data_IF_409096076328
#
_entry.id   IF_409096076328
#
_cell.length_a   1.000
_cell.length_b   1.000
_cell.length_c   1.000
_cell.angle_alpha   90.00
_cell.angle_beta   90.00
_cell.angle_gamma   90.00
#
_symmetry.space_group_name_H-M   'P 1'
#
loop_
_entity.id
_entity.type
_entity.pdbx_description
1 polymer ?
#
# COMPACT_ATOMS: atom_id res chain seq x y z
N UNK A 1 23.02 5.18 11.48
CA UNK A 1 22.12 4.71 12.89
C UNK A 1 22.63 5.89 14.76
N UNK A 2 21.62 7.06 14.55
CA UNK A 2 22.17 7.88 15.69
C UNK A 2 20.90 9.16 15.56
N UNK A 3 19.77 8.87 14.61
CA UNK A 3 18.95 10.26 14.39
C UNK A 3 17.74 9.63 15.24
N UNK A 4 17.43 8.89 16.15
CA UNK A 4 16.33 8.35 16.73
C UNK A 4 15.97 8.93 17.91
N UNK A 5 17.00 10.09 18.72
CA UNK A 5 16.93 10.38 19.92
C UNK A 5 16.77 11.92 20.13
N UNK A 6 16.22 12.63 19.16
CA UNK A 6 16.64 13.96 19.14
C UNK A 6 14.73 14.75 19.50
N UNK A 7 14.19 14.06 18.24
CA UNK A 7 12.25 14.55 18.72
C UNK A 7 11.55 14.23 19.97
N UNK A 8 12.34 13.13 20.66
CA UNK A 8 11.43 12.93 21.71
C UNK A 8 11.46 14.15 23.27
N UNK A 9 12.66 14.71 22.87
CA UNK A 9 12.88 16.15 23.64
C UNK A 9 12.23 17.42 23.70
N UNK A 10 12.12 17.62 22.58
CA UNK A 10 11.64 19.02 22.28
C UNK A 10 10.07 19.24 22.28
N UNK A 11 9.13 18.22 22.70
CA UNK A 11 7.80 18.11 22.69
C UNK A 11 7.44 17.90 24.61
N UNK A 12 8.12 17.31 24.92
CA UNK A 12 7.91 17.32 26.06
C UNK A 12 8.18 18.36 27.09
N UNK A 13 8.61 19.71 26.81
CA UNK A 13 9.07 20.37 26.96
C UNK A 13 7.87 21.73 27.38
N UNK A 14 6.81 21.88 26.19
CA UNK A 14 5.64 22.30 25.98
C UNK A 14 4.92 21.84 27.36
N UNK A 15 4.79 20.94 27.75
CA UNK A 15 4.04 20.02 28.26
C UNK A 15 3.96 19.87 30.16
N UNK A 16 5.60 20.91 30.35
CA UNK A 16 6.39 19.94 31.83
C UNK A 16 7.02 21.62 32.54
N UNK A 17 6.00 22.96 32.22
CA UNK A 17 6.02 24.21 32.69
C UNK A 17 5.25 24.29 33.79
N UNK A 18 4.60 23.72 34.79
CA UNK A 18 3.53 23.81 35.67
C UNK A 18 3.57 23.04 36.48
N UNK A 19 4.82 22.18 37.06
CA UNK A 19 5.16 21.67 38.12
C UNK A 19 6.40 21.71 38.59
N UNK A 20 6.95 22.48 39.53
CA UNK A 20 8.16 22.62 40.59
C UNK A 20 8.78 23.99 39.96
N UNK A 21 8.37 25.19 40.69
CA UNK A 21 8.96 26.17 41.08
C UNK A 21 8.98 26.44 42.42
N UNK A 22 9.75 25.68 43.39
CA UNK A 22 10.46 26.10 44.47
C UNK A 22 10.62 27.80 45.11
N UNK A 23 10.12 28.22 45.25
CA UNK A 23 10.82 29.65 46.52
C UNK A 23 11.92 30.23 45.97
N UNK A 24 12.30 31.20 45.35
CA UNK A 24 13.05 32.59 45.02
C UNK A 24 12.53 33.40 45.58
N UNK A 25 11.92 34.22 46.44
CA UNK A 25 11.69 35.66 46.89
C UNK A 25 11.76 37.24 45.70
N UNK A 26 10.82 36.67 44.96
CA UNK A 26 11.01 38.35 43.98
C UNK A 26 9.29 38.51 43.59
N UNK A 27 9.06 39.57 44.36
CA UNK A 27 7.75 40.46 43.90
C UNK A 27 6.69 39.76 43.05
N UNK A 28 5.94 39.64 43.46
CA UNK A 28 4.20 39.58 42.35
C UNK A 28 4.19 40.61 41.14
N UNK A 29 4.52 39.28 39.60
CA UNK A 29 3.54 39.55 38.89
C UNK A 29 2.72 38.43 39.18
N UNK A 30 1.13 39.13 39.35
CA UNK A 30 0.24 37.60 39.13
C UNK A 30 0.60 36.35 37.89
N UNK A 31 0.72 35.72 38.42
CA UNK A 31 0.47 34.58 37.10
C UNK A 31 -0.49 34.05 36.83
N UNK A 32 -1.12 34.94 35.94
CA UNK A 32 -2.60 34.38 35.36
C UNK A 32 -2.14 33.20 35.10
N UNK A 33 -2.87 31.93 35.58
CA UNK A 33 -2.94 30.95 35.03
C UNK A 33 -4.53 30.86 34.33
N UNK A 34 -4.09 30.24 33.13
CA UNK A 34 -4.41 29.89 31.80
C UNK A 34 -5.36 28.27 32.19
N UNK A 35 -6.32 28.18 32.79
CA UNK A 35 -6.85 26.76 33.22
C UNK A 35 -7.05 26.08 31.55
N UNK A 36 -6.34 24.84 31.15
CA UNK A 36 -6.19 23.77 30.25
C UNK A 36 -8.06 23.60 29.88
N UNK A 37 -8.09 23.63 28.98
CA UNK A 37 -9.69 23.78 28.31
C UNK A 37 -9.50 22.84 26.67
N UNK A 38 -8.59 22.08 26.38
CA UNK A 38 -8.05 20.98 25.97
C UNK A 38 -7.11 20.40 25.68
N UNK A 39 -6.87 19.40 24.96
CA UNK A 39 -5.90 18.51 25.02
C UNK A 39 -5.41 17.92 23.41
N UNK A 40 -4.30 18.34 23.36
CA UNK A 40 -3.68 17.56 21.80
C UNK A 40 -2.84 16.14 21.72
N UNK A 41 -3.92 15.51 21.11
CA UNK A 41 -3.19 14.16 21.10
C UNK A 41 -2.37 13.75 19.55
N UNK A 42 -1.29 13.81 19.50
CA UNK A 42 -0.63 13.34 18.07
C UNK A 42 -1.27 12.19 17.73
N UNK A 43 -1.68 12.19 16.00
CA UNK A 43 -2.03 10.96 15.17
C UNK A 43 -0.99 11.37 14.30
N UNK A 44 -0.48 10.13 13.99
CA UNK A 44 0.49 9.54 12.74
C UNK A 44 0.07 8.47 12.17
N UNK A 45 -0.29 8.42 10.71
CA UNK A 45 -0.94 7.77 9.71
C UNK A 45 0.41 7.20 8.76
N UNK A 46 0.40 6.58 8.82
CA UNK A 46 2.06 5.19 8.17
C UNK A 46 1.79 4.92 6.66
N UNK A 47 2.29 4.85 5.77
CA UNK A 47 2.48 4.61 4.49
C UNK A 47 3.05 3.19 4.54
N UNK A 48 2.23 1.84 3.87
CA UNK A 48 3.60 0.53 3.49
C UNK A 48 3.43 0.45 2.25
N UNK A 49 4.27 -0.10 1.24
CA UNK A 49 4.62 -0.07 0.13
C UNK A 49 4.76 1.43 -0.87
N UNK A 50 4.04 1.43 -1.92
CA UNK A 50 3.96 2.46 -3.22
C UNK A 50 2.76 3.30 -3.29
N UNK A 51 1.77 3.42 -2.42
CA UNK A 51 0.29 3.43 -2.93
C UNK A 51 0.24 4.89 -2.40
N UNK A 52 -1.87 5.55 -2.37
CA UNK A 52 -1.84 7.16 -2.23
C UNK A 52 -2.64 6.89 -1.81
N UNK A 53 -2.65 7.07 -0.22
CA UNK A 53 -3.72 6.98 0.69
C UNK A 53 -4.95 7.67 0.47
N UNK A 54 -6.38 6.86 0.76
CA UNK A 54 -7.24 7.63 0.30
C UNK A 54 -7.36 9.11 0.88
N UNK A 55 -8.77 9.88 1.46
CA UNK A 55 -8.87 10.60 2.30
C UNK A 55 -9.36 9.24 3.35
N UNK A 56 -9.21 10.34 4.60
CA UNK A 56 -9.44 9.17 5.82
C UNK A 56 -9.50 10.35 7.11
N UNK A 57 -10.77 9.92 7.80
CA UNK A 57 -10.77 10.77 8.72
C UNK A 57 -11.28 9.45 10.09
N UNK A 58 -9.83 9.92 11.07
CA UNK A 58 -10.21 9.07 12.36
C UNK A 58 -11.24 9.55 13.84
N UNK A 59 -11.44 8.72 13.85
CA UNK A 59 -12.77 9.43 15.52
C UNK A 59 -11.95 9.03 16.59
N UNK A 60 -11.99 9.63 17.62
CA UNK A 60 -12.00 9.39 19.04
C UNK A 60 -13.19 9.07 19.84
N UNK A 61 -13.63 8.03 20.36
CA UNK A 61 -14.58 8.19 21.49
C UNK A 61 -14.52 8.07 22.86
N UNK A 62 -14.96 8.58 24.08
CA UNK A 62 -15.11 8.22 25.45
C UNK A 62 -15.65 6.71 25.76
N UNK A 63 -15.04 6.21 26.06
CA UNK A 63 -14.97 4.49 26.27
C UNK A 63 -15.44 4.61 27.48
N UNK A 64 -14.86 5.07 28.74
CA UNK A 64 -15.54 5.02 30.04
C UNK A 64 -14.60 5.92 30.90
N UNK A 65 -14.87 6.03 31.66
CA UNK A 65 -14.43 7.32 32.70
C UNK A 65 -13.95 6.85 34.32
N UNK A 66 -13.34 7.00 35.07
CA UNK A 66 -13.05 6.79 36.49
C UNK A 66 -12.83 7.94 37.46
N UNK A 67 -12.96 7.47 38.21
CA UNK A 67 -11.98 9.11 39.17
C UNK A 67 -11.27 7.86 40.19
N UNK A 68 -9.66 8.91 39.95
CA UNK A 68 -8.71 8.16 40.40
C UNK A 68 -8.26 8.33 42.35
N UNK A 69 -8.79 10.14 42.55
CA UNK A 69 -8.69 10.54 43.53
C UNK A 69 -10.05 11.44 43.45
N UNK A 70 -10.69 11.30 44.72
CA UNK A 70 -11.94 12.55 45.21
C UNK A 70 -12.91 11.90 45.81
N UNK A 71 -13.94 12.37 46.15
CA UNK A 71 -15.23 12.18 46.80
C UNK A 71 -16.65 12.12 46.14
N UNK A 72 -16.12 11.97 45.09
CA UNK A 72 -17.53 11.42 43.94
C UNK A 72 -17.28 10.12 43.41
N UNK A 73 -18.33 10.18 42.70
CA UNK A 73 -18.92 8.82 41.90
C UNK A 73 -18.43 8.65 40.71
N UNK A 74 -17.76 7.60 39.77
CA UNK A 74 -17.65 8.02 38.18
C UNK A 74 -18.43 8.33 37.73
N UNK A 75 -19.57 7.88 38.14
CA UNK A 75 -21.10 8.65 37.57
C UNK A 75 -21.06 10.11 37.41
N UNK A 76 -20.82 10.82 38.18
CA UNK A 76 -20.78 11.81 38.46
C UNK A 76 -19.38 12.68 38.11
N UNK A 77 -18.65 12.23 37.20
CA UNK A 77 -17.22 12.61 36.46
C UNK A 77 -18.46 13.58 35.30
N UNK A 78 -18.13 14.63 34.77
CA UNK A 78 -18.63 15.35 33.43
C UNK A 78 -18.17 14.24 32.42
N UNK A 79 -19.27 14.07 31.22
CA UNK A 79 -18.29 13.63 30.04
C UNK A 79 -17.45 14.56 29.51
N UNK A 80 -16.65 14.49 28.95
CA UNK A 80 -15.91 15.11 27.74
C UNK A 80 -16.76 15.80 26.77
N UNK A 81 -16.52 16.81 26.15
CA UNK A 81 -17.11 17.77 25.15
C UNK A 81 -17.17 17.45 23.96
N UNK A 82 -18.70 16.69 23.87
CA UNK A 82 -18.92 16.24 22.39
C UNK A 82 -18.58 16.68 21.10
N UNK A 83 -18.41 15.98 20.13
CA UNK A 83 -17.40 16.33 19.05
C UNK A 83 -18.43 17.11 17.96
N UNK A 84 -18.07 18.17 17.86
CA UNK A 84 -19.12 19.14 17.08
C UNK A 84 -19.50 18.08 15.42
N UNK A 85 -20.68 17.87 14.84
CA UNK A 85 -20.49 17.19 13.63
C UNK A 85 -20.05 15.82 13.73
N UNK A 86 -20.08 15.21 14.16
CA UNK A 86 -19.83 13.68 14.79
C UNK A 86 -20.43 12.84 13.66
N UNK A 87 -19.69 11.70 13.36
CA UNK A 87 -20.50 10.95 12.79
C UNK A 87 -22.17 10.35 13.18
N UNK A 88 -23.66 10.25 12.39
CA UNK A 88 -24.48 9.76 12.79
C UNK A 88 -24.16 8.21 13.78
N UNK A 89 -23.92 8.29 15.12
CA UNK A 89 -24.19 7.50 16.10
C UNK A 89 -25.26 6.28 15.76
N UNK A 90 -25.49 5.13 15.51
CA UNK A 90 -26.41 3.70 15.40
C UNK A 90 -26.23 3.03 17.19
N UNK A 91 -25.23 3.67 17.65
CA UNK A 91 -24.47 2.75 18.43
C UNK A 91 -24.24 3.86 20.06
N UNK A 92 -24.79 4.47 19.89
CA UNK A 92 -24.70 5.18 20.81
C UNK A 92 -23.30 6.05 21.86
N UNK A 93 -22.26 5.84 21.05
CA UNK A 93 -20.47 6.29 20.74
C UNK A 93 -20.99 7.62 21.28
N UNK A 94 -19.88 8.09 21.89
CA UNK A 94 -19.66 9.65 22.31
C UNK A 94 -18.38 9.66 21.78
N UNK A 95 -18.95 10.62 21.05
CA UNK A 95 -17.40 10.71 19.99
C UNK A 95 -17.15 12.58 20.83
N UNK A 96 -15.32 12.57 20.91
CA UNK A 96 -14.99 13.65 21.37
C UNK A 96 -14.17 13.83 20.78
N UNK A 97 -13.50 13.78 19.58
CA UNK A 97 -12.28 14.33 18.29
C UNK A 97 -12.37 13.47 17.35
N UNK A 98 -12.10 13.99 16.09
CA UNK A 98 -11.84 13.65 14.78
C UNK A 98 -10.31 14.70 14.45
N UNK A 99 -9.50 13.47 13.80
CA UNK A 99 -8.44 14.10 12.65
C UNK A 99 -8.84 14.00 11.16
N UNK A 100 -8.60 14.45 10.22
CA UNK A 100 -8.69 14.17 9.13
C UNK A 100 -7.46 14.39 8.07
N UNK A 101 -7.07 13.15 7.75
CA UNK A 101 -5.70 13.48 6.25
C UNK A 101 -6.74 13.40 5.24
N UNK A 102 -6.28 14.25 4.49
CA UNK A 102 -6.54 14.05 2.91
C UNK A 102 -6.21 13.16 1.86
N UNK A 103 -6.52 12.75 0.85
CA UNK A 103 -5.41 11.85 -0.39
C UNK A 103 -3.81 11.87 0.18
N UNK A 104 -3.65 11.09 -0.17
CA UNK A 104 -1.86 10.96 0.19
C UNK A 104 -1.56 11.06 1.37
N UNK A 105 -2.17 11.55 2.27
CA UNK A 105 -2.09 11.81 3.80
C UNK A 105 -1.20 10.98 4.92
N UNK A 106 -1.33 9.46 4.39
CA UNK A 106 0.21 8.36 4.72
C UNK A 106 0.95 9.02 4.19
N UNK A 107 2.04 8.90 5.01
CA UNK A 107 3.42 8.68 4.64
C UNK A 107 4.41 7.47 5.31
N UNK A 108 5.95 7.30 4.26
CA UNK A 108 6.47 6.77 4.48
C UNK A 108 7.27 7.16 6.17
N UNK A 109 7.37 8.64 6.20
CA UNK A 109 8.16 9.27 7.46
C UNK A 109 7.15 9.47 8.24
N UNK A 110 7.20 9.01 9.67
CA UNK A 110 6.47 9.76 10.86
C UNK A 110 6.37 11.10 10.78
N UNK A 111 7.48 12.13 11.02
CA UNK A 111 7.34 13.62 10.73
C UNK A 111 6.74 14.10 9.86
N UNK A 112 6.32 13.28 9.08
CA UNK A 112 5.54 14.57 7.65
C UNK A 112 3.83 13.97 7.79
N UNK A 113 3.47 13.26 8.69
CA UNK A 113 2.44 12.74 8.61
C UNK A 113 1.15 13.29 9.88
N UNK A 114 1.54 13.95 10.68
CA UNK A 114 1.36 14.08 11.79
C UNK A 114 -0.38 14.84 11.91
N UNK A 115 -1.42 14.51 12.52
CA UNK A 115 -2.13 15.08 12.83
C UNK A 115 -2.71 15.10 14.10
N UNK A 116 -4.12 16.16 14.28
CA UNK A 116 -4.07 16.30 15.96
C UNK A 116 -5.43 16.23 16.30
N UNK A 117 -5.79 15.20 17.11
CA UNK A 117 -6.94 15.19 17.78
C UNK A 117 -7.03 16.02 18.80
N UNK A 118 -8.03 17.41 18.80
CA UNK A 118 -8.05 18.31 19.80
C UNK A 118 -9.30 18.05 20.49
N UNK A 119 -9.69 17.04 22.20
CA UNK A 119 -10.27 16.62 22.96
C UNK A 119 -10.51 18.15 23.59
N UNK A 120 -11.96 18.15 23.46
CA UNK A 120 -11.90 19.66 24.86
C UNK A 120 -12.78 19.03 26.14
N UNK A 121 -12.26 19.52 27.05
CA UNK A 121 -12.20 19.20 28.61
C UNK A 121 -14.20 19.56 28.93
N UNK A 122 -14.56 19.19 29.61
CA UNK A 122 -15.72 19.43 30.37
C UNK A 122 -15.39 20.74 31.43
N UNK A 123 -16.52 21.45 31.84
CA UNK A 123 -16.26 22.30 33.23
C UNK A 123 -16.45 21.28 34.23
N UNK A 124 -15.66 21.71 35.26
CA UNK A 124 -15.53 20.54 36.15
C UNK A 124 -16.22 21.26 37.50
N UNK A 125 -16.88 20.49 38.38
CA UNK A 125 -17.80 21.39 39.62
C UNK A 125 -17.12 20.31 41.31
N UNK A 126 -15.77 19.56 40.65
CA UNK A 126 -15.15 18.80 41.71
C UNK A 126 -13.74 18.60 41.58
N UNK A 127 -13.33 18.84 42.77
CA UNK A 127 -11.95 18.35 43.24
C UNK A 127 -11.38 17.05 43.00
N UNK A 128 -10.21 16.91 42.17
CA UNK A 128 -10.17 15.31 42.01
C UNK A 128 -9.21 15.09 40.95
N UNK A 129 -8.85 13.58 40.69
CA UNK A 129 -8.43 13.12 39.32
C UNK A 129 -8.82 12.35 39.26
N UNK A 130 -9.40 12.30 37.73
CA UNK A 130 -10.06 11.98 36.54
C UNK A 130 -9.40 11.22 35.95
N UNK A 131 -9.83 10.15 35.30
CA UNK A 131 -9.54 9.16 34.40
C UNK A 131 -10.80 9.14 33.13
N UNK A 132 -10.43 9.39 31.93
CA UNK A 132 -11.33 9.08 30.74
C UNK A 132 -9.98 7.73 29.73
N UNK A 133 -10.74 6.78 29.27
CA UNK A 133 -10.38 5.62 28.61
C UNK A 133 -11.34 6.37 27.42
N UNK A 134 -10.11 6.77 26.24
CA UNK A 134 -10.35 7.37 24.63
C UNK A 134 -10.44 6.13 23.94
N UNK A 135 -11.04 5.83 23.17
CA UNK A 135 -10.96 4.60 21.83
C UNK A 135 -11.43 5.08 20.53
N UNK A 136 -10.08 4.54 19.82
CA UNK A 136 -10.34 4.55 18.25
C UNK A 136 -11.41 4.23 17.56
N UNK A 137 -12.00 4.86 17.10
CA UNK A 137 -13.44 3.96 16.06
C UNK A 137 -12.78 3.55 14.64
N UNK A 138 -12.77 2.11 15.01
CA UNK A 138 -12.00 1.53 13.49
C UNK A 138 -13.35 1.52 12.12
N UNK A 139 -12.58 1.97 11.27
CA UNK A 139 -13.22 2.57 9.94
C UNK A 139 -13.63 0.91 8.98
N UNK A 140 -13.04 1.43 7.69
CA UNK A 140 -13.57 0.06 6.73
C UNK A 140 -13.16 0.13 5.64
N UNK A 141 -11.79 1.36 5.57
CA UNK A 141 -10.95 1.63 4.08
C UNK A 141 -10.29 0.49 4.29
N UNK A 142 -10.14 -0.09 2.97
CA UNK A 142 -9.31 -1.23 2.37
C UNK A 142 -8.19 -0.47 2.51
N UNK A 143 -7.14 -1.31 3.01
CA UNK A 143 -5.48 -0.97 3.27
C UNK A 143 -5.03 -0.46 4.30
N UNK A 144 -6.36 0.47 5.15
CA UNK A 144 -6.36 0.94 6.39
C UNK A 144 -6.07 -0.11 7.46
N UNK A 145 -5.37 0.24 8.48
CA UNK A 145 -4.73 -0.52 9.72
C UNK A 145 -5.51 0.59 10.82
N UNK A 146 -6.48 -0.02 11.72
CA UNK A 146 -7.43 1.02 12.35
C UNK A 146 -6.51 0.39 14.19
N UNK A 147 -6.09 1.46 15.27
CA UNK A 147 -5.49 1.66 16.40
C UNK A 147 -6.86 0.71 17.03
N UNK A 148 -6.86 -0.07 17.73
CA UNK A 148 -7.41 -0.46 18.58
C UNK A 148 -7.12 -0.32 20.14
N UNK A 149 -5.88 -0.23 20.46
CA UNK A 149 -5.35 0.45 21.94
C UNK A 149 -6.24 1.54 22.23
N UNK A 150 -6.18 1.53 23.38
CA UNK A 150 -7.18 2.63 23.99
C UNK A 150 -5.88 3.61 24.81
N UNK A 151 -6.21 4.73 24.93
CA UNK A 151 -5.61 6.26 25.48
C UNK A 151 -6.36 6.30 26.57
N UNK A 152 -5.34 7.19 27.89
CA UNK A 152 -5.93 7.24 29.12
C UNK A 152 -5.37 8.81 28.90
N UNK A 153 -7.16 9.28 29.42
CA UNK A 153 -6.74 11.06 29.33
C UNK A 153 -7.03 11.24 31.35
N UNK A 154 -5.73 11.75 31.90
CA UNK A 154 -5.34 11.90 32.83
C UNK A 154 -5.69 13.44 33.04
N UNK A 155 -7.11 13.91 34.34
CA UNK A 155 -6.89 15.35 34.53
C UNK A 155 -7.02 15.19 35.75
N UNK A 156 -6.24 16.23 36.65
CA UNK A 156 -5.90 17.07 37.97
C UNK A 156 -7.04 18.08 38.03
N UNK A 157 -8.01 18.12 38.91
CA UNK A 157 -9.01 19.56 39.21
C UNK A 157 -8.54 19.47 40.64
N UNK A 158 -7.76 20.80 40.91
CA UNK A 158 -7.66 21.89 42.19
C UNK A 158 -9.07 22.63 42.43
N UNK A 159 -8.65 22.94 43.66
CA UNK A 159 -9.34 24.52 44.27
C UNK A 159 -7.96 24.79 44.26
N UNK A 160 -7.84 26.49 43.73
CA UNK A 160 -6.82 27.36 44.19
C UNK A 160 -8.43 28.74 44.09
N UNK A 161 -8.79 29.10 45.00
CA UNK A 161 -9.65 30.08 45.09
C UNK A 161 -10.85 29.69 43.92
N UNK A 162 -10.73 28.79 42.94
CA UNK A 162 -11.71 28.22 41.99
C UNK A 162 -11.72 27.39 41.63
N UNK A 163 -12.26 26.28 41.52
CA UNK A 163 -12.29 24.91 40.79
C UNK A 163 -11.96 25.25 39.51
N UNK A 164 -10.61 24.46 38.83
CA UNK A 164 -9.84 24.48 37.76
C UNK A 164 -9.02 23.05 37.59
N UNK A 165 -8.42 23.15 36.09
CA UNK A 165 -8.22 21.95 35.41
C UNK A 165 -6.21 22.41 35.84
N UNK A 166 -6.05 21.87 36.99
CA UNK A 166 -4.04 22.14 37.20
C UNK A 166 -3.35 21.67 36.57
N UNK A 167 -3.49 20.21 35.34
CA UNK A 167 -2.84 19.79 34.88
C UNK A 167 -3.92 18.43 34.00
N UNK A 168 -2.94 17.85 32.93
CA UNK A 168 -3.87 17.38 31.77
C UNK A 168 -2.72 16.44 31.23
N UNK A 169 -2.47 14.74 31.13
CA UNK A 169 -1.68 14.17 30.75
C UNK A 169 -2.30 13.27 29.58
N UNK A 170 -1.98 12.31 28.65
CA UNK A 170 -1.98 11.12 28.50
C UNK A 170 -1.12 10.11 28.52
N UNK A 171 -1.94 8.53 28.42
CA UNK A 171 -1.03 7.27 28.82
C UNK A 171 -1.38 6.52 27.84
N UNK A 172 -0.50 5.63 27.87
CA UNK A 172 -1.04 4.79 26.98
C UNK A 172 -1.46 3.21 27.09
N UNK A 173 -1.97 2.14 27.49
CA UNK A 173 -2.34 1.03 27.79
C UNK A 173 -1.38 0.40 29.03
N UNK A 174 -0.23 0.24 29.08
CA UNK A 174 0.71 0.08 29.32
C UNK A 174 1.16 1.43 30.58
N UNK A 175 0.49 2.48 30.36
CA UNK A 175 0.48 3.36 32.01
C UNK A 175 1.45 4.46 32.15
N UNK A 176 2.28 4.27 30.47
CA UNK A 176 3.05 5.39 30.41
C UNK A 176 2.87 6.60 29.61
N UNK A 177 3.18 7.52 30.01
CA UNK A 177 2.86 8.90 29.18
C UNK A 177 3.24 8.93 28.04
N UNK A 178 2.17 9.28 27.07
CA UNK A 178 2.41 9.54 25.57
C UNK A 178 1.39 10.47 25.17
N UNK A 179 1.85 11.43 24.27
CA UNK A 179 1.14 12.22 23.67
C UNK A 179 0.65 12.07 21.92
N UNK A 180 1.22 10.66 21.81
CA UNK A 180 1.71 10.33 20.22
C UNK A 180 0.92 8.99 20.07
N UNK A 181 0.62 8.78 19.28
CA UNK A 181 -0.22 7.47 18.64
C UNK A 181 -0.09 7.13 17.52
N UNK A 182 0.63 6.30 16.47
CA UNK A 182 1.03 6.25 15.37
C UNK A 182 0.58 4.74 14.96
N UNK A 183 0.18 3.89 15.32
CA UNK A 183 -0.36 2.65 14.82
C UNK A 183 -1.24 2.36 13.17
N UNK A 184 -1.33 3.60 12.91
CA UNK A 184 -2.72 3.62 11.87
C UNK A 184 -1.85 3.67 10.76
N UNK A 185 -2.32 3.00 9.60
CA UNK A 185 -1.33 2.41 8.48
C UNK A 185 -2.63 2.30 7.03
N UNK A 186 -1.74 2.93 6.26
CA UNK A 186 -2.37 2.84 4.73
C UNK A 186 -0.96 1.74 4.27
N UNK A 187 -1.96 0.11 3.27
CA UNK A 187 -1.00 -0.12 2.60
C UNK A 187 -1.38 -1.09 1.64
N UNK A 188 -0.38 -0.45 0.80
CA UNK A 188 -0.84 -0.59 -0.93
C UNK A 188 0.22 -0.96 -1.65
N UNK A 189 0.22 -1.06 -2.88
CA UNK A 189 1.30 -1.62 -3.91
C UNK A 189 0.53 -1.66 -5.44
N UNK A 190 1.42 -1.60 -6.47
CA UNK A 190 1.13 -1.81 -7.55
C UNK A 190 1.20 -2.93 -8.42
N UNK A 191 0.36 -3.77 -8.97
CA UNK A 191 0.64 -5.22 -9.70
C UNK A 191 1.13 -4.72 -11.01
N UNK A 192 2.05 -5.76 -11.50
CA UNK A 192 2.61 -5.57 -13.52
C UNK A 192 2.45 -6.76 -13.36
N UNK A 193 1.60 -7.09 -14.84
CA UNK A 193 1.77 -7.64 -15.43
C UNK A 193 2.54 -7.95 -16.91
N UNK A 194 4.07 -8.61 -17.29
CA UNK A 194 4.37 -8.37 -17.95
C UNK A 194 4.45 -9.88 -19.29
N UNK A 195 4.72 -9.38 -20.73
CA UNK A 195 4.79 -10.43 -21.59
C UNK A 195 5.77 -10.44 -22.51
N UNK A 196 5.99 -11.72 -22.74
CA UNK A 196 7.84 -11.64 -23.37
C UNK A 196 7.50 -12.92 -24.53
N UNK A 197 7.95 -12.67 -25.65
CA UNK A 197 7.84 -13.77 -26.77
C UNK A 197 9.41 -13.96 -26.59
N UNK A 198 10.17 -16.02 -26.66
CA UNK A 198 11.36 -16.12 -27.66
C UNK A 198 11.20 -17.26 -28.65
N UNK A 199 12.39 -17.80 -28.57
CA UNK A 199 12.57 -18.95 -29.02
C UNK A 199 13.07 -18.30 -30.71
N UNK A 200 13.39 -18.88 -31.73
CA UNK A 200 14.03 -18.42 -33.09
C UNK A 200 13.00 -17.99 -33.95
N UNK A 201 11.71 -18.85 -33.38
CA UNK A 201 10.65 -18.51 -34.23
C UNK A 201 9.62 -17.83 -33.90
N UNK A 202 9.82 -16.87 -32.75
CA UNK A 202 9.15 -15.83 -31.78
C UNK A 202 8.72 -14.66 -32.93
N UNK A 203 7.47 -14.52 -33.01
CA UNK A 203 6.98 -13.47 -33.47
C UNK A 203 6.64 -11.92 -32.13
N UNK A 204 7.92 -11.19 -32.10
CA UNK A 204 7.51 -10.36 -31.28
C UNK A 204 6.66 -9.03 -31.33
N UNK A 205 6.04 -9.43 -32.06
CA UNK A 205 4.85 -8.30 -32.87
C UNK A 205 3.80 -8.75 -32.54
N UNK A 206 3.09 -10.35 -32.34
CA UNK A 206 2.00 -10.65 -32.38
C UNK A 206 1.82 -10.56 -30.96
N UNK A 207 0.40 -9.75 -30.46
CA UNK A 207 -0.54 -8.95 -29.57
C UNK A 207 -1.01 -10.55 -28.81
N UNK A 208 -1.28 -10.98 -27.65
CA UNK A 208 -1.67 -12.06 -26.69
C UNK A 208 -2.68 -12.07 -25.96
N UNK A 209 -3.86 -12.07 -25.99
CA UNK A 209 -5.09 -11.97 -24.98
C UNK A 209 -4.91 -12.30 -23.92
N UNK A 210 -4.96 -11.36 -22.78
CA UNK A 210 -4.82 -11.78 -21.09
C UNK A 210 -6.29 -11.45 -20.97
N UNK A 211 -6.73 -11.85 -19.66
CA UNK A 211 -8.07 -11.74 -18.63
C UNK A 211 -6.97 -11.34 -17.33
N UNK A 212 -8.06 -10.64 -16.78
CA UNK A 212 -7.32 -10.34 -15.11
C UNK A 212 -8.95 -10.03 -14.15
N UNK A 213 -8.67 -10.88 -13.33
CA UNK A 213 -9.56 -10.20 -12.15
C UNK A 213 -9.24 -9.99 -10.66
N UNK A 214 -9.75 -9.21 -10.33
CA UNK A 214 -9.29 -8.54 -8.42
C UNK A 214 -10.56 -9.13 -7.49
N UNK A 215 -10.47 -9.62 -6.89
CA UNK A 215 -10.63 -9.75 -5.70
C UNK A 215 -10.61 -9.43 -4.29
N UNK A 216 -11.73 -9.30 -3.51
CA UNK A 216 -10.97 -8.35 -2.17
C UNK A 216 -10.18 -9.39 -0.94
N UNK A 217 -10.27 -11.26 -1.34
CA UNK A 217 -9.13 -11.30 -0.39
C UNK A 217 -9.99 -11.61 1.11
N UNK A 218 -9.65 -12.65 1.65
CA UNK A 218 -9.98 -12.46 2.88
C UNK A 218 -10.00 -11.85 3.96
N UNK A 219 -9.23 -11.70 4.27
CA UNK A 219 -8.09 -10.03 4.78
C UNK A 219 -9.49 -8.86 5.03
N UNK A 220 -9.83 -8.66 3.33
CA UNK A 220 -10.49 -7.33 3.09
C UNK A 220 -12.09 -8.13 2.98
N UNK A 221 -12.69 -8.81 2.81
CA UNK A 221 -14.11 -9.09 2.20
C UNK A 221 -15.16 -8.05 2.55
N UNK A 222 -15.14 -7.42 3.70
CA UNK A 222 -16.24 -6.47 3.76
C UNK A 222 -16.16 -4.84 3.49
N UNK A 223 -14.41 -4.76 3.43
CA UNK A 223 -13.99 -3.46 3.27
C UNK A 223 -14.39 -2.55 2.57
N UNK A 224 -14.25 -1.30 2.03
CA UNK A 224 -14.85 -0.29 1.10
C UNK A 224 -13.21 -0.14 0.47
N UNK A 225 -13.82 -0.45 -1.00
CA UNK A 225 -12.39 -0.33 -2.04
C UNK A 225 -12.86 1.23 -2.78
N UNK A 226 -11.82 1.29 -3.15
CA UNK A 226 -11.92 2.33 -4.16
C UNK A 226 -13.15 2.02 -5.60
N UNK A 227 -13.69 3.17 -6.03
CA UNK A 227 -14.90 2.75 -7.10
C UNK A 227 -14.20 1.97 -8.30
N UNK A 228 -12.96 2.38 -8.59
CA UNK A 228 -12.19 1.56 -9.62
C UNK A 228 -10.79 2.07 -9.32
N UNK A 229 -9.88 0.99 -10.11
CA UNK A 229 -8.40 1.21 -10.26
C UNK A 229 -8.04 1.36 -11.77
N UNK A 230 -7.10 2.38 -11.89
CA UNK A 230 -6.77 2.50 -13.17
C UNK A 230 -5.33 1.62 -13.73
N UNK A 231 -5.92 0.96 -14.91
CA UNK A 231 -5.03 0.19 -15.66
C UNK A 231 -4.08 1.26 -16.24
N UNK A 232 -2.94 0.96 -16.22
CA UNK A 232 -1.92 1.89 -17.11
C UNK A 232 -1.20 0.95 -18.12
N UNK A 233 -1.56 1.52 -19.30
CA UNK A 233 -1.24 0.53 -20.55
C UNK A 233 -0.10 1.30 -21.62
N UNK A 234 1.07 0.63 -22.10
CA UNK A 234 2.32 0.61 -22.55
C UNK A 234 1.62 1.68 -23.60
N UNK A 235 2.58 2.94 -23.77
CA UNK A 235 2.38 3.99 -24.24
C UNK A 235 1.87 3.96 -25.93
N UNK A 236 2.68 2.88 -26.71
CA UNK A 236 1.63 2.28 -28.04
C UNK A 236 1.73 1.16 -28.29
N UNK A 237 0.59 0.70 -27.03
CA UNK A 237 0.30 -0.84 -26.98
C UNK A 237 -1.23 -0.77 -27.60
N UNK A 238 -1.76 -2.36 -27.56
CA UNK A 238 -3.00 -2.58 -28.70
C UNK A 238 -4.01 -1.21 -28.88
N UNK A 239 -4.71 -1.03 -29.74
CA UNK A 239 -5.91 0.06 -29.92
C UNK A 239 -6.72 -0.78 -29.41
N UNK A 240 -6.80 -2.25 -29.47
CA UNK A 240 -7.77 -3.06 -28.63
C UNK A 240 -8.23 -3.33 -26.99
N UNK A 241 -6.69 -2.35 -26.66
CA UNK A 241 -7.23 -2.02 -24.65
C UNK A 241 -7.95 -0.67 -24.88
N UNK A 242 -9.08 -0.74 -24.23
CA UNK A 242 -10.50 -0.07 -24.40
C UNK A 242 -10.69 0.04 -22.87
N UNK A 243 -10.46 -0.85 -22.48
CA UNK A 243 -10.68 -0.64 -20.99
C UNK A 243 -9.47 -0.39 -20.10
N UNK A 244 -9.79 1.25 -19.55
CA UNK A 244 -8.77 1.34 -18.86
C UNK A 244 -8.67 1.20 -16.90
N UNK A 245 -9.68 0.80 -16.39
CA UNK A 245 -9.77 0.65 -14.96
C UNK A 245 -10.48 -0.89 -14.77
N UNK A 246 -10.45 -1.34 -13.44
CA UNK A 246 -10.97 -2.45 -12.84
C UNK A 246 -11.34 -1.76 -11.55
N UNK A 247 -12.41 -2.88 -11.02
CA UNK A 247 -13.28 -2.93 -9.77
C UNK A 247 -12.62 -4.18 -9.16
N UNK A 248 -12.49 -3.88 -7.75
CA UNK A 248 -11.87 -5.33 -7.14
C UNK A 248 -13.65 -5.64 -6.60
N UNK A 249 -13.43 -7.14 -7.24
CA UNK A 249 -14.84 -7.91 -6.66
C UNK A 249 -15.69 -7.93 -7.94
N UNK A 250 -15.31 -6.79 -9.03
CA UNK A 250 -16.01 -6.58 -10.29
C UNK A 250 -15.79 -7.61 -11.25
N UNK A 251 -16.62 -7.27 -12.36
CA UNK A 251 -16.31 -8.16 -13.60
C UNK A 251 -14.39 -8.71 -13.95
N UNK A 252 -13.80 -9.62 -14.48
CA UNK A 252 -12.49 -9.72 -15.51
C UNK A 252 -12.64 -8.70 -16.39
N UNK A 253 -11.31 -8.11 -16.66
CA UNK A 253 -10.67 -7.18 -17.78
C UNK A 253 -9.94 -7.95 -18.76
N UNK A 254 -10.47 -7.88 -19.86
CA UNK A 254 -9.59 -8.39 -20.75
C UNK A 254 -8.66 -7.32 -21.61
N UNK A 255 -7.40 -8.07 -21.57
CA UNK A 255 -6.45 -6.76 -22.53
C UNK A 255 -5.34 -7.64 -23.51
N UNK A 256 -4.81 -6.66 -23.86
CA UNK A 256 -3.85 -7.12 -25.19
C UNK A 256 -2.33 -6.97 -25.14
N UNK A 257 -1.19 -7.87 -24.88
CA UNK A 257 -0.03 -7.24 -24.53
C UNK A 257 0.86 -8.08 -25.99
N UNK A 258 2.04 -7.70 -26.26
CA UNK A 258 2.82 -8.20 -27.42
C UNK A 258 4.24 -7.85 -26.68
N UNK A 259 5.22 -9.03 -27.04
CA UNK A 259 6.51 -9.21 -26.15
C UNK A 259 7.13 -7.60 -26.20
N UNK A 260 7.42 -7.52 -24.59
CA UNK A 260 8.10 -6.28 -24.49
C UNK A 260 7.47 -5.50 -23.40
N UNK A 261 6.08 -5.92 -23.43
CA UNK A 261 4.66 -4.96 -23.03
C UNK A 261 4.51 -5.07 -21.53
N UNK A 262 3.99 -4.53 -20.83
CA UNK A 262 3.56 -4.39 -19.57
C UNK A 262 2.19 -3.55 -19.50
N UNK A 263 1.27 -3.77 -18.40
CA UNK A 263 0.24 -2.78 -17.87
C UNK A 263 0.65 -2.95 -16.52
N UNK A 264 0.01 -1.97 -15.53
CA UNK A 264 0.27 -1.98 -14.61
C UNK A 264 -1.09 -1.35 -13.40
N UNK A 265 -1.28 -1.72 -12.37
CA UNK A 265 -2.22 -0.57 -11.40
C UNK A 265 -2.21 -0.93 -10.48
N UNK A 266 -1.40 0.57 -9.98
CA UNK A 266 -1.57 0.96 -8.87
C UNK A 266 -2.16 0.98 -7.93
N UNK A 267 -1.84 1.48 -6.49
CA UNK A 267 -2.80 2.13 -5.60
C UNK A 267 -3.65 0.33 -5.33
N UNK A 268 -3.35 -1.33 -5.32
CA UNK A 268 -4.24 -1.63 -5.12
C UNK A 268 -3.85 -2.27 -3.25
N UNK A 269 -5.04 -2.21 -2.06
CA UNK A 269 -4.58 -2.03 -1.20
C UNK A 269 -4.47 -3.62 -0.93
N UNK A 270 -3.60 -3.94 0.63
CA UNK A 270 -2.80 -5.47 0.65
C UNK A 270 -4.05 -6.19 0.76
N UNK A 271 -3.76 -7.63 0.22
CA UNK A 271 -4.74 -8.62 0.75
C UNK A 271 -5.43 -8.86 -0.25
N UNK A 272 -5.33 -7.62 -1.58
CA UNK A 272 -6.68 -7.79 -2.95
C UNK A 272 -5.45 -9.27 -2.96
N UNK A 273 -6.66 -10.47 -3.68
CA UNK A 273 -6.36 -11.24 -4.75
C UNK A 273 -6.58 -10.78 -5.85
N UNK A 274 -5.51 -11.36 -7.22
CA UNK A 274 -6.08 -11.27 -8.23
C UNK A 274 -5.14 -12.65 -8.86
N UNK A 275 -5.59 -12.95 -10.18
CA UNK A 275 -6.05 -13.68 -11.09
C UNK A 275 -5.38 -13.17 -12.64
N UNK A 276 -4.39 -13.70 -13.38
CA UNK A 276 -4.19 -13.10 -14.74
C UNK A 276 -4.17 -14.49 -15.59
N UNK A 277 -4.94 -14.78 -16.53
CA UNK A 277 -5.01 -15.41 -17.51
C UNK A 277 -4.58 -15.69 -18.79
N UNK A 278 -3.34 -16.18 -19.63
CA UNK A 278 -3.39 -15.87 -21.47
C UNK A 278 -4.82 -16.35 -21.56
N UNK A 279 -5.33 -15.84 -22.90
CA UNK A 279 -6.35 -16.65 -23.52
C UNK A 279 -5.73 -17.01 -25.28
N UNK A 280 -6.75 -17.95 -25.15
CA UNK A 280 -6.47 -18.87 -26.37
C UNK A 280 -7.30 -17.74 -27.61
N UNK A 281 -6.89 -18.56 -28.93
CA UNK A 281 -8.32 -18.17 -29.77
C UNK A 281 -10.00 -17.97 -29.64
N UNK A 282 -10.30 -19.26 -28.70
CA UNK A 282 -11.65 -19.33 -28.38
C UNK A 282 -12.01 -18.15 -26.83
N UNK A 283 -10.83 -17.87 -26.18
CA UNK A 283 -11.06 -17.32 -25.45
C UNK A 283 -10.95 -17.93 -24.05
N UNK A 284 -10.46 -19.23 -24.33
CA UNK A 284 -10.40 -19.80 -22.58
C UNK A 284 -8.89 -20.02 -22.35
N UNK A 285 -8.23 -19.92 -20.92
CA UNK A 285 -7.32 -19.72 -20.21
C UNK A 285 -6.29 -20.40 -20.91
N UNK A 286 -5.30 -20.59 -20.96
CA UNK A 286 -4.09 -21.38 -21.23
C UNK A 286 -2.88 -21.77 -19.85
N UNK A 287 -3.30 -22.77 -19.78
CA UNK A 287 -2.41 -23.15 -18.61
C UNK A 287 -0.99 -23.40 -18.70
N UNK A 288 0.08 -22.68 -17.58
CA UNK A 288 1.42 -22.93 -17.70
C UNK A 288 2.08 -24.57 -18.47
N UNK A 289 2.88 -24.10 -19.39
CA UNK A 289 3.56 -25.10 -20.22
C UNK A 289 2.44 -26.16 -21.32
N UNK A 290 0.97 -25.36 -21.24
CA UNK A 290 0.42 -25.29 -22.59
C UNK A 290 0.67 -24.98 -23.57
N UNK A 291 -0.11 -24.83 -25.02
CA UNK A 291 0.08 -24.18 -26.26
C UNK A 291 -1.24 -23.39 -26.76
N UNK A 292 -0.15 -22.35 -26.82
CA UNK A 292 -0.99 -21.18 -27.26
C UNK A 292 -0.99 -21.28 -28.98
N UNK A 293 -1.38 -21.65 -30.09
CA UNK A 293 -1.34 -21.61 -31.17
C UNK A 293 -0.10 -22.29 -31.37
N UNK A 294 1.26 -21.81 -31.72
CA UNK A 294 2.48 -22.48 -32.24
C UNK A 294 3.39 -22.36 -31.25
N UNK A 295 3.05 -21.21 -29.79
CA UNK A 295 3.61 -21.28 -28.76
C UNK A 295 3.62 -21.95 -27.68
N UNK A 296 4.38 -22.37 -26.85
CA UNK A 296 4.22 -22.99 -25.31
C UNK A 296 4.64 -22.04 -24.36
N UNK A 297 3.72 -21.96 -23.74
CA UNK A 297 3.66 -20.71 -22.65
C UNK A 297 4.18 -21.11 -21.50
N UNK A 298 4.59 -20.45 -21.07
CA UNK A 298 5.59 -20.13 -19.50
C UNK A 298 4.88 -19.29 -18.82
N UNK A 299 4.31 -19.51 -17.24
CA UNK A 299 3.80 -18.55 -16.62
C UNK A 299 4.71 -18.30 -15.88
N UNK A 300 5.03 -17.39 -14.95
CA UNK A 300 5.58 -17.23 -13.55
C UNK A 300 4.62 -16.07 -12.64
N UNK A 301 3.81 -16.67 -11.92
CA UNK A 301 2.79 -15.86 -11.17
C UNK A 301 1.77 -15.69 -12.35
N UNK A 302 0.71 -16.57 -12.14
CA UNK A 302 -0.45 -16.40 -12.31
C UNK A 302 -1.53 -15.81 -11.59
N UNK A 303 -1.30 -15.86 -10.24
CA UNK A 303 -2.37 -15.13 -9.16
C UNK A 303 -1.76 -15.28 -7.75
N UNK A 304 -1.97 -14.39 -7.08
CA UNK A 304 -1.16 -14.09 -5.91
C UNK A 304 -2.14 -13.01 -4.96
N UNK A 305 -1.73 -12.32 -3.92
CA UNK A 305 -2.44 -11.79 -3.15
C UNK A 305 -1.31 -10.15 -2.95
N UNK A 306 -1.91 -8.75 -3.15
CA UNK A 306 -0.84 -7.94 -3.15
C UNK A 306 -0.48 -7.89 -1.47
N UNK A 307 0.88 -7.87 -1.71
CA UNK A 307 1.87 -7.36 -0.30
C UNK A 307 2.58 -5.90 -0.69
N UNK A 308 2.28 -5.06 0.47
CA UNK A 308 3.18 -3.96 1.04
C UNK A 308 4.02 -4.23 1.55
N UNK A 309 4.18 -4.46 2.82
CA UNK A 309 5.30 -4.75 3.52
C UNK A 309 5.88 -5.55 3.20
N UNK A 310 7.21 -5.39 3.15
CA UNK A 310 8.08 -6.55 2.78
C UNK A 310 8.50 -6.85 1.42
N UNK A 311 7.55 -6.47 0.30
CA UNK A 311 7.60 -7.19 -1.08
C UNK A 311 8.71 -7.02 -1.93
N UNK A 312 8.90 -8.32 -2.07
CA UNK A 312 10.21 -8.40 -3.30
C UNK A 312 10.11 -7.86 -4.44
N UNK A 313 11.03 -8.31 -5.29
CA UNK A 313 10.73 -7.59 -6.92
C UNK A 313 10.16 -8.33 -7.43
N UNK A 314 9.82 -9.60 -7.23
CA UNK A 314 8.89 -10.60 -7.49
C UNK A 314 7.49 -10.93 -6.63
N UNK A 315 7.17 -10.03 -5.92
CA UNK A 315 6.08 -9.73 -5.44
C UNK A 315 5.13 -9.10 -6.12
N UNK A 316 3.61 -9.29 -6.31
CA UNK A 316 2.54 -8.43 -7.03
C UNK A 316 3.26 -8.31 -8.37
N UNK A 317 3.65 -9.63 -9.09
CA UNK A 317 3.80 -9.29 -10.82
C UNK A 317 3.51 -11.12 -11.18
N UNK A 318 2.69 -10.82 -12.26
CA UNK A 318 2.76 -12.05 -13.44
C UNK A 318 3.79 -11.74 -14.39
N UNK A 319 4.07 -12.57 -15.06
CA UNK A 319 5.35 -12.64 -16.40
C UNK A 319 4.73 -14.03 -16.98
N UNK A 320 4.40 -13.61 -18.49
CA UNK A 320 4.06 -14.54 -19.63
C UNK A 320 5.07 -14.50 -20.23
N UNK A 321 5.91 -15.71 -21.04
CA UNK A 321 6.52 -15.87 -21.88
C UNK A 321 6.03 -16.90 -22.98
N UNK A 322 5.64 -16.67 -24.18
CA UNK A 322 5.44 -17.86 -25.08
C UNK A 322 6.96 -17.97 -25.76
N UNK A 323 7.00 -19.13 -26.37
CA UNK A 323 8.14 -20.25 -26.77
C UNK A 323 7.73 -20.41 -28.08
N UNK A 324 8.68 -20.20 -29.29
CA UNK A 324 8.14 -20.81 -30.89
C UNK A 324 9.69 -21.25 -30.95
N UNK A 325 10.05 -22.52 -30.62
CA UNK A 325 11.18 -22.77 -31.13
C UNK A 325 10.81 -24.24 -32.39
N UNK A 326 11.99 -23.46 -33.57
CA UNK A 326 11.65 -24.33 -34.82
C UNK A 326 12.94 -24.48 -35.40
N UNK A 327 12.96 -25.58 -36.25
CA UNK A 327 14.23 -26.18 -36.86
C UNK A 327 13.84 -24.93 -37.94
N UNK A 328 15.01 -24.09 -38.79
CA UNK A 328 14.60 -23.85 -40.15
C UNK A 328 14.79 -24.68 -41.54
N UNK A 329 13.66 -24.30 -42.11
CA UNK A 329 13.73 -24.91 -42.87
C UNK A 329 14.84 -25.31 -44.09
N UNK A 330 15.88 -26.43 -43.57
CA UNK A 330 17.02 -26.71 -44.74
C UNK A 330 16.58 -27.06 -46.48
N UNK A 331 15.09 -27.11 -46.62
CA UNK A 331 14.43 -27.89 -47.79
C UNK A 331 15.51 -26.88 -49.26
N UNK A 332 16.14 -25.40 -48.64
CA UNK A 332 16.62 -24.94 -49.80
C UNK A 332 17.99 -25.54 -50.15
N UNK A 333 18.36 -25.97 -48.93
CA UNK A 333 19.79 -26.42 -48.81
C UNK A 333 19.81 -28.03 -49.55
N UNK A 334 18.98 -29.10 -49.32
CA UNK A 334 18.64 -29.84 -49.66
C UNK A 334 18.20 -29.89 -51.05
N UNK A 335 17.90 -28.95 -51.82
CA UNK A 335 17.21 -28.75 -52.97
C UNK A 335 18.72 -28.38 -53.83
N UNK A 336 19.64 -27.77 -53.39
CA UNK A 336 20.85 -27.12 -53.91
C UNK A 336 21.82 -28.15 -53.66
N UNK A 337 21.35 -29.87 -53.04
CA UNK A 337 22.79 -30.40 -52.54
C UNK A 337 23.00 -30.97 -54.65
N UNK A 338 22.26 -31.27 -55.32
CA UNK A 338 22.65 -32.13 -56.54
C UNK A 338 23.48 -31.47 -57.34
N UNK A 339 23.21 -29.87 -57.14
CA UNK A 339 24.03 -28.78 -58.23
C UNK A 339 24.99 -28.57 -57.10
N UNK A 340 25.67 -29.16 -56.39
CA UNK A 340 26.93 -28.83 -55.28
C UNK A 340 27.79 -29.79 -55.72
N UNK A 341 27.08 -30.62 -55.80
CA UNK A 341 27.68 -32.09 -56.16
C UNK A 341 28.29 -32.31 -57.47
N UNK A 342 27.11 -31.16 -58.97
CA UNK A 342 27.63 -31.17 -59.85
C UNK A 342 28.58 -30.74 -60.21
N UNK A 343 28.57 -29.33 -59.16
CA UNK A 343 29.52 -28.73 -59.63
C UNK A 343 31.22 -28.78 -58.56
N UNK A 344 31.07 -30.02 -58.16
CA UNK A 344 31.86 -30.61 -57.33
C UNK A 344 33.17 -31.25 -58.36
N UNK A 345 32.40 -32.52 -58.99
CA UNK A 345 32.40 -33.40 -60.03
C UNK A 345 32.65 -32.46 -61.23
N UNK A 346 32.53 -31.31 -61.66
CA UNK A 346 32.96 -30.67 -62.82
C UNK A 346 34.48 -30.00 -62.43
N UNK A 347 34.52 -29.35 -60.95
CA UNK A 347 35.92 -28.96 -60.65
C UNK A 347 36.68 -30.16 -60.42
N UNK A 348 36.38 -31.31 -60.16
CA UNK A 348 37.51 -32.19 -60.04
C UNK A 348 37.87 -33.03 -61.39
N UNK A 349 36.81 -32.80 -62.20
CA UNK A 349 37.32 -33.16 -64.04
C UNK A 349 38.16 -32.49 -64.52
N UNK A 350 37.69 -30.85 -64.30
CA UNK A 350 38.57 -29.93 -64.67
C UNK A 350 40.48 -30.03 -64.13
N UNK A 351 40.28 -30.63 -63.14
CA UNK A 351 41.71 -30.48 -62.83
C UNK A 351 42.12 -31.55 -63.11
N UNK A 352 41.41 -33.07 -62.90
CA UNK A 352 42.06 -34.32 -64.23
C UNK A 352 42.92 -33.57 -65.27
N UNK A 353 41.32 -33.35 -65.94
CA UNK A 353 42.37 -32.84 -67.65
C UNK A 353 43.26 -31.43 -67.50
N UNK A 354 43.54 -30.98 -66.66
CA UNK A 354 44.25 -30.07 -66.95
C UNK A 354 45.32 -30.73 -66.39
N UNK A 355 45.84 -31.68 -65.33
CA UNK A 355 46.85 -32.32 -64.92
C UNK A 355 47.37 -33.37 -66.30
N UNK A 356 46.44 -33.93 -66.68
CA UNK A 356 46.30 -34.88 -68.23
C UNK A 356 47.67 -34.44 -69.18
N UNK A 357 46.59 -32.78 -69.33
CA UNK A 357 47.45 -32.35 -70.61
C UNK A 357 48.71 -31.49 -70.19
N UNK A 358 49.14 -31.43 -68.68
CA UNK A 358 50.66 -30.80 -68.20
C UNK A 358 51.06 -32.12 -68.62
N UNK A 359 50.19 -33.62 -68.39
CA UNK A 359 51.79 -34.74 -68.54
C UNK A 359 52.60 -34.47 -69.53
N UNK A 360 51.28 -34.51 -71.00
CA UNK A 360 50.97 -34.49 -72.53
C UNK A 360 52.12 -33.78 -73.40
N UNK A 361 51.86 -32.49 -71.93
CA UNK A 361 52.99 -31.23 -73.57
C UNK A 361 55.00 -31.11 -72.31
N UNK A 362 54.71 -32.18 -71.53
CA UNK A 362 56.29 -32.68 -70.89
C UNK A 362 56.96 -34.14 -71.56
N UNK A 363 56.13 -34.77 -72.02
CA UNK A 363 56.58 -35.94 -73.02
C UNK A 363 57.05 -35.61 -74.52
#
# INVERSE_FOLDING_TARGET
MKLKKFFAGVLAAAMMLTVGATAAFATTAATTYQDQSEVEIYKHYGLEGNGTSPEETFYLVQADKKVLTGDIKDSDIPDLTALTNAPASTDGRHYVASVKFGEGGAKANDAENVGEFVVKLPTYDHVGKFEYTLQEVAGNTAGVTYRLDTIKLVVSVINDGAIRVAGVHTENEGGEKSSSFSDNKYAANTLTVSKYVSGNMGDKKTYFQFELSLEPGTANGRKNFAENYTITYPTNGSDKNTTNTIVVGGASVKFWLKSGESISIANLPEGVEWTVSELDADGKAVANGATNGVYTVSVDGANGSIVAAGASETSNKASFTNTHEGTPDMGVILDNAPYIALLAIVAIGGVALMLNKRRRDEE
#
